data_IF_479279919058
#
_entry.id   IF_479279919058
#
_cell.length_a   1.000
_cell.length_b   1.000
_cell.length_c   1.000
_cell.angle_alpha   90.00
_cell.angle_beta   90.00
_cell.angle_gamma   90.00
#
_symmetry.space_group_name_H-M   'P 1'
#
loop_
_entity.id
_entity.type
_entity.pdbx_description
1 polymer ?
#
# COMPACT_ATOMS: atom_id res chain seq x y z
N UNK A 1 37.72 24.76 -18.34
CA UNK A 1 36.38 23.72 -17.56
C UNK A 1 36.17 22.47 -18.06
N UNK A 2 37.03 21.54 -16.82
CA UNK A 2 36.83 20.38 -17.12
C UNK A 2 35.17 19.83 -16.57
N UNK A 3 34.89 19.29 -17.72
CA UNK A 3 33.34 18.14 -17.38
C UNK A 3 33.47 17.12 -16.32
N UNK A 4 33.15 16.97 -15.17
CA UNK A 4 33.23 16.19 -14.68
C UNK A 4 31.74 15.59 -14.59
N UNK A 5 31.75 14.50 -15.26
CA UNK A 5 30.68 13.00 -15.81
C UNK A 5 30.99 12.39 -14.73
N UNK A 6 29.99 12.99 -13.42
CA UNK A 6 29.64 11.95 -12.40
C UNK A 6 29.01 10.33 -13.28
N UNK A 7 29.92 9.45 -13.49
CA UNK A 7 29.44 8.31 -13.74
C UNK A 7 29.29 7.83 -12.26
N UNK A 8 27.43 7.66 -12.81
CA UNK A 8 26.94 6.73 -11.44
C UNK A 8 27.64 5.28 -11.12
N UNK A 9 27.96 5.22 -9.96
CA UNK A 9 29.31 3.65 -10.10
C UNK A 9 28.44 2.67 -10.27
N UNK A 10 28.20 1.85 -10.84
CA UNK A 10 27.51 0.52 -11.30
C UNK A 10 26.99 0.10 -9.83
N UNK A 11 25.68 -0.13 -9.80
CA UNK A 11 24.98 -0.84 -8.48
C UNK A 11 25.77 -2.43 -8.03
N UNK A 12 26.47 -2.44 -6.87
CA UNK A 12 26.93 -3.14 -6.57
C UNK A 12 26.76 -4.77 -6.98
N UNK A 13 26.67 -5.84 -7.57
CA UNK A 13 25.39 -7.06 -8.06
C UNK A 13 25.39 -7.55 -6.64
N UNK A 14 24.09 -7.61 -6.19
CA UNK A 14 23.32 -8.60 -5.39
C UNK A 14 24.13 -10.02 -5.66
N UNK A 15 24.84 -10.46 -4.34
CA UNK A 15 25.41 -12.15 -4.30
C UNK A 15 23.66 -12.52 -3.94
N UNK A 16 23.35 -13.26 -4.42
CA UNK A 16 22.38 -14.35 -4.35
C UNK A 16 21.55 -14.77 -5.48
N UNK A 17 21.41 -15.78 -6.38
CA UNK A 17 20.08 -16.43 -7.09
C UNK A 17 19.31 -15.71 -6.59
N UNK A 18 18.30 -15.35 -7.22
CA UNK A 18 16.36 -15.61 -6.47
C UNK A 18 16.27 -17.21 -6.54
N UNK A 19 16.80 -18.22 -6.85
CA UNK A 19 16.41 -19.69 -6.32
C UNK A 19 18.03 -19.96 -5.62
N UNK A 20 18.59 -19.32 -5.42
CA UNK A 20 18.87 -20.14 -3.84
C UNK A 20 18.56 -20.63 -2.60
N UNK A 21 19.07 -21.63 -2.73
CA UNK A 21 18.25 -22.74 -1.41
C UNK A 21 19.25 -22.11 -0.60
N UNK A 22 18.94 -21.31 1.03
CA UNK A 22 19.39 -21.17 2.06
C UNK A 22 19.25 -22.69 3.20
N UNK A 23 20.16 -22.71 4.22
CA UNK A 23 19.72 -23.66 5.40
C UNK A 23 18.15 -22.97 5.86
N UNK A 24 17.54 -24.52 6.01
CA UNK A 24 16.16 -23.92 6.89
C UNK A 24 16.17 -23.36 7.82
N UNK A 25 17.29 -22.99 8.47
CA UNK A 25 17.16 -21.85 10.16
C UNK A 25 17.58 -20.50 9.40
N UNK A 26 18.21 -20.30 8.27
CA UNK A 26 18.91 -19.32 7.40
C UNK A 26 17.79 -18.57 6.94
N UNK A 27 17.20 -19.44 6.63
CA UNK A 27 15.79 -19.18 5.68
C UNK A 27 14.39 -18.72 6.44
N UNK A 28 15.00 -19.14 7.77
CA UNK A 28 13.33 -18.52 8.54
C UNK A 28 13.65 -17.65 9.28
N UNK A 29 14.91 -17.11 9.84
CA UNK A 29 15.66 -16.17 10.61
C UNK A 29 15.61 -14.73 9.27
N UNK A 30 15.81 -15.28 7.84
CA UNK A 30 15.40 -14.61 7.08
C UNK A 30 14.13 -13.79 6.64
N UNK A 31 13.03 -14.84 6.52
CA UNK A 31 11.73 -15.06 6.52
C UNK A 31 11.30 -14.11 7.75
N UNK A 32 11.50 -14.30 9.20
CA UNK A 32 10.57 -13.63 10.17
C UNK A 32 11.04 -12.38 9.67
N UNK A 33 12.89 -11.70 9.46
CA UNK A 33 13.06 -10.54 9.25
C UNK A 33 12.05 -10.13 8.05
N UNK A 34 12.18 -10.34 6.94
CA UNK A 34 11.07 -9.63 5.68
C UNK A 34 9.51 -9.97 6.30
N UNK A 35 9.10 -10.37 7.27
CA UNK A 35 7.97 -10.15 7.97
C UNK A 35 7.77 -9.00 8.94
N UNK A 36 8.58 -8.81 9.53
CA UNK A 36 8.87 -7.63 10.40
C UNK A 36 9.30 -6.33 10.37
N UNK A 37 9.62 -6.42 8.87
CA UNK A 37 10.20 -5.61 8.04
C UNK A 37 9.30 -4.80 7.19
N UNK A 38 8.27 -5.41 6.82
CA UNK A 38 7.21 -5.41 6.12
C UNK A 38 6.17 -4.03 6.56
N UNK A 39 6.28 -4.21 7.53
CA UNK A 39 5.42 -2.85 7.98
C UNK A 39 4.13 -3.29 7.96
N UNK A 40 3.83 -4.72 7.00
CA UNK A 40 2.25 -5.22 6.82
C UNK A 40 0.92 -4.94 7.96
N UNK A 41 1.14 -4.92 8.78
CA UNK A 41 0.62 -4.16 10.10
C UNK A 41 0.06 -3.06 10.51
N UNK A 42 1.00 -2.03 9.38
CA UNK A 42 0.84 -0.49 10.11
C UNK A 42 -0.24 0.08 9.45
N UNK A 43 -0.86 -0.28 8.48
CA UNK A 43 -2.35 0.07 7.74
C UNK A 43 -3.49 -0.29 8.67
N UNK A 44 -3.45 -1.59 8.71
CA UNK A 44 -4.68 -2.31 9.35
C UNK A 44 -4.71 -1.40 11.01
N UNK A 45 -3.61 -1.32 11.40
CA UNK A 45 -3.72 -0.72 13.00
C UNK A 45 -4.23 0.33 12.40
N UNK A 46 -3.87 1.64 11.88
CA UNK A 46 -3.96 3.01 11.10
C UNK A 46 -5.74 2.87 10.81
N UNK A 47 -6.24 2.60 10.09
CA UNK A 47 -7.52 2.31 10.04
C UNK A 47 -8.16 1.88 10.96
N UNK A 48 -8.04 0.74 11.70
CA UNK A 48 -9.00 0.70 12.72
C UNK A 48 -8.91 1.37 13.36
N UNK A 49 -7.68 2.39 14.04
CA UNK A 49 -7.81 3.33 14.99
C UNK A 49 -8.53 4.79 14.62
N UNK A 50 -8.37 5.12 13.34
CA UNK A 50 -9.10 6.60 12.43
C UNK A 50 -9.99 5.87 12.59
N UNK A 51 -10.84 4.73 12.25
CA UNK A 51 -12.14 4.79 11.92
C UNK A 51 -13.05 4.78 13.30
N UNK A 52 -11.84 3.85 14.20
CA UNK A 52 -13.20 3.44 15.19
C UNK A 52 -13.50 2.60 15.70
N UNK A 53 -12.70 1.26 15.20
CA UNK A 53 -13.44 -0.13 15.01
C UNK A 53 -13.17 -0.69 16.65
N UNK A 54 -13.95 -1.53 16.49
CA UNK A 54 -14.48 -2.57 17.96
C UNK A 54 -12.75 -3.15 18.22
N UNK A 55 -12.30 -3.46 19.21
CA UNK A 55 -10.99 -4.37 19.08
C UNK A 55 -11.19 -5.44 18.49
N UNK A 56 -12.72 -6.50 18.17
CA UNK A 56 -12.62 -7.62 17.81
C UNK A 56 -12.50 -7.51 16.57
N UNK A 57 -13.19 -6.04 15.39
CA UNK A 57 -13.25 -6.00 14.43
C UNK A 57 -11.82 -5.49 13.89
N UNK A 58 -11.09 -4.63 14.67
CA UNK A 58 -9.66 -4.56 14.56
C UNK A 58 -9.00 -6.21 14.63
N UNK A 59 -9.15 -6.42 15.38
CA UNK A 59 -8.20 -7.54 15.19
C UNK A 59 -8.42 -8.19 14.36
N UNK A 60 -9.68 -8.67 14.04
CA UNK A 60 -9.96 -9.05 12.52
C UNK A 60 -9.36 -8.81 11.34
N UNK A 61 -9.18 -7.20 11.39
CA UNK A 61 -8.57 -6.26 9.92
C UNK A 61 -7.23 -6.99 10.02
N UNK A 62 -6.62 -6.65 11.01
CA UNK A 62 -5.33 -7.17 11.36
C UNK A 62 -4.85 -8.94 10.77
N UNK A 63 -5.76 -9.79 11.52
CA UNK A 63 -5.55 -11.05 11.08
C UNK A 63 -5.44 -11.34 9.80
N UNK A 64 -6.90 -10.66 8.94
CA UNK A 64 -7.52 -10.76 7.87
C UNK A 64 -6.33 -10.59 6.68
N UNK A 65 -5.56 -9.27 6.95
CA UNK A 65 -4.52 -8.51 6.28
C UNK A 65 -3.25 -9.78 6.21
N UNK A 66 -2.95 -10.23 7.50
CA UNK A 66 -1.73 -11.13 7.41
C UNK A 66 -1.98 -12.56 6.56
N UNK A 67 -2.98 -12.82 6.63
CA UNK A 67 -3.48 -14.15 5.56
C UNK A 67 -3.61 -13.88 4.53
N UNK A 68 -4.59 -12.21 3.96
CA UNK A 68 -3.89 -12.38 2.65
C UNK A 68 -2.80 -12.23 2.41
N UNK A 69 -2.04 -11.39 3.21
CA UNK A 69 -0.38 -11.06 2.41
C UNK A 69 0.26 -12.13 2.76
N UNK A 70 0.13 -13.20 3.69
CA UNK A 70 0.67 -14.80 3.75
C UNK A 70 0.40 -15.64 2.71
N UNK A 71 -0.70 -15.57 2.49
CA UNK A 71 -1.25 -16.53 1.10
C UNK A 71 -1.01 -16.09 -0.18
N UNK A 72 -0.95 -14.63 -0.60
CA UNK A 72 -0.60 -14.05 -2.20
C UNK A 72 1.21 -14.41 -2.03
N UNK A 73 2.11 -14.20 -0.58
CA UNK A 73 3.16 -13.79 -0.77
C UNK A 73 4.22 -15.16 -1.31
N UNK A 74 3.18 -16.22 -0.43
CA UNK A 74 3.73 -17.42 -0.74
C UNK A 74 3.39 -18.28 -2.25
N UNK A 75 2.14 -17.91 -2.63
CA UNK A 75 1.59 -18.21 -3.83
C UNK A 75 2.56 -17.72 -4.89
N UNK A 76 2.85 -15.90 -4.77
CA UNK A 76 3.59 -15.22 -5.52
C UNK A 76 4.71 -15.54 -6.01
N UNK A 77 5.86 -16.10 -4.58
CA UNK A 77 6.79 -16.56 -5.19
C UNK A 77 6.91 -17.80 -4.98
N UNK A 78 6.35 -19.17 -5.00
CA UNK A 78 6.62 -20.50 -5.69
C UNK A 78 6.10 -20.46 -6.89
N UNK A 79 5.05 -19.70 -7.55
CA UNK A 79 4.67 -20.78 -8.81
C UNK A 79 3.86 -19.19 -9.55
N UNK A 80 4.14 -18.03 -9.16
CA UNK A 80 2.94 -16.69 -9.92
C UNK A 80 4.55 -16.10 -10.70
N UNK A 81 4.66 -15.01 -9.85
CA UNK A 81 5.52 -14.34 -10.56
C UNK A 81 7.10 -14.65 -10.03
N UNK A 82 7.09 -15.41 -8.85
CA UNK A 82 8.87 -16.04 -8.65
C UNK A 82 9.79 -14.80 -8.30
N UNK A 83 9.30 -13.99 -7.74
CA UNK A 83 10.37 -12.85 -7.41
C UNK A 83 10.41 -13.02 -6.15
N UNK A 84 11.32 -12.43 -5.27
CA UNK A 84 11.53 -11.82 -3.80
C UNK A 84 10.95 -10.89 -3.40
N UNK A 85 9.28 -10.83 -3.42
CA UNK A 85 8.31 -10.06 -3.63
C UNK A 85 7.78 -9.97 -2.01
N UNK A 86 7.53 -9.52 -0.96
CA UNK A 86 6.53 -9.45 0.19
C UNK A 86 5.25 -8.73 -0.15
N UNK A 87 4.14 -9.25 0.26
CA UNK A 87 3.00 -8.74 -0.14
C UNK A 87 2.53 -7.93 0.96
N UNK A 88 1.53 -7.33 0.59
CA UNK A 88 0.56 -6.78 2.14
C UNK A 88 -0.47 -5.19 1.73
N UNK A 89 -1.04 -4.86 2.77
CA UNK A 89 -2.37 -4.63 2.02
C UNK A 89 -1.63 -3.08 1.45
N UNK A 90 -3.00 -2.57 -0.14
CA UNK A 90 -1.90 -1.22 -0.41
C UNK A 90 -2.72 -0.17 0.50
N UNK A 91 -2.14 0.82 1.04
CA UNK A 91 -2.33 1.84 1.40
C UNK A 91 -3.44 2.44 0.75
N UNK A 92 -3.42 2.68 -0.72
CA UNK A 92 -4.29 3.38 -1.41
C UNK A 92 -5.93 3.23 -1.01
N UNK A 93 -6.18 2.33 -0.58
CA UNK A 93 -7.36 1.72 0.23
C UNK A 93 -7.80 2.10 1.49
N UNK A 94 -6.65 3.05 2.12
CA UNK A 94 -6.97 3.53 3.61
C UNK A 94 -8.13 4.29 3.63
N UNK A 95 -7.66 5.49 2.69
CA UNK A 95 -8.98 6.94 2.79
C UNK A 95 -10.46 6.36 2.96
N UNK A 96 -10.19 5.06 1.89
CA UNK A 96 -11.74 4.43 1.43
C UNK A 96 -12.21 3.58 2.53
N UNK A 97 -11.55 2.97 3.35
CA UNK A 97 -12.19 2.13 4.16
C UNK A 97 -12.53 2.77 5.30
N UNK A 98 -11.57 3.80 5.58
CA UNK A 98 -12.16 4.10 6.80
C UNK A 98 -13.82 5.43 6.72
N UNK A 99 -13.64 5.95 5.27
CA UNK A 99 -14.45 7.11 4.80
C UNK A 99 -15.78 5.84 5.11
N UNK A 100 -15.78 4.89 4.39
CA UNK A 100 -17.14 3.70 4.01
C UNK A 100 -17.47 3.55 5.18
N UNK A 101 -16.50 3.02 6.40
CA UNK A 101 -16.95 2.46 7.69
C UNK A 101 -17.66 3.93 8.36
N UNK A 102 -17.04 4.75 8.28
CA UNK A 102 -17.88 5.97 9.39
C UNK A 102 -19.13 6.01 8.56
N UNK A 103 -19.72 5.86 7.32
CA UNK A 103 -20.63 5.98 6.89
C UNK A 103 -21.69 4.78 6.84
N UNK A 104 -21.05 3.85 7.52
CA UNK A 104 -21.84 2.55 7.36
C UNK A 104 -21.97 1.54 6.17
N UNK A 105 -20.96 1.91 5.43
CA UNK A 105 -21.13 1.30 3.83
C UNK A 105 -19.92 0.24 3.26
N UNK A 106 -19.32 -0.30 4.32
CA UNK A 106 -18.22 -0.54 4.20
C UNK A 106 -18.81 -2.13 3.53
N UNK A 107 -19.61 -2.65 3.62
CA UNK A 107 -20.11 -3.97 3.11
C UNK A 107 -19.94 -4.10 1.32
N UNK A 108 -20.61 -2.36 1.41
CA UNK A 108 -20.68 -1.96 -0.26
C UNK A 108 -19.19 -2.17 -1.04
N UNK A 109 -18.39 -1.19 -0.20
CA UNK A 109 -16.77 -0.91 -0.25
C UNK A 109 -16.44 -2.40 -1.00
N UNK A 110 -15.83 -3.64 -0.01
CA UNK A 110 -16.05 -5.23 0.47
C UNK A 110 -16.44 -5.48 -1.25
N UNK A 111 -17.73 -5.76 -1.54
CA UNK A 111 -18.52 -5.72 -2.92
C UNK A 111 -17.67 -5.39 -3.80
N UNK A 112 -17.20 -3.97 -3.58
CA UNK A 112 -16.90 -3.22 -4.44
C UNK A 112 -15.22 -3.71 -5.11
N UNK A 113 -14.55 -3.87 -4.12
CA UNK A 113 -13.48 -5.01 -4.01
C UNK A 113 -13.34 -6.21 -4.74
N UNK A 114 -14.08 -7.12 -4.31
CA UNK A 114 -14.62 -8.34 -5.21
C UNK A 114 -14.71 -8.31 -6.64
N UNK A 115 -16.09 -7.18 -6.95
CA UNK A 115 -15.90 -7.21 -8.59
C UNK A 115 -14.78 -6.68 -8.88
N UNK A 116 -13.97 -5.54 -8.43
CA UNK A 116 -12.80 -5.04 -9.17
C UNK A 116 -11.60 -6.11 -9.04
N UNK A 117 -11.38 -6.71 -8.36
CA UNK A 117 -10.46 -7.37 -7.87
C UNK A 117 -10.52 -8.82 -9.08
N UNK A 118 -12.18 -9.38 -9.23
CA UNK A 118 -12.35 -10.04 -10.02
C UNK A 118 -12.38 -9.71 -11.66
N UNK A 119 -12.18 -8.28 -12.20
CA UNK A 119 -12.79 -7.90 -13.28
C UNK A 119 -10.57 -7.78 -13.82
N UNK A 120 -9.86 -7.11 -12.71
CA UNK A 120 -8.58 -7.67 -12.90
C UNK A 120 -8.04 -8.74 -13.06
N UNK A 121 -8.74 -9.90 -12.66
CA UNK A 121 -8.38 -11.43 -12.66
C UNK A 121 -8.29 -11.95 -13.64
N UNK A 122 -9.95 -11.54 -14.79
CA UNK A 122 -10.20 -12.17 -15.65
C UNK A 122 -9.38 -11.14 -16.92
N UNK A 123 -9.22 -10.05 -16.66
CA UNK A 123 -8.39 -9.00 -17.34
C UNK A 123 -6.75 -10.06 -17.49
N UNK A 124 -6.17 -10.41 -16.35
CA UNK A 124 -4.93 -10.82 -16.40
C UNK A 124 -5.07 -12.45 -16.98
N UNK A 125 -6.23 -13.13 -17.00
CA UNK A 125 -5.99 -14.10 -17.68
C UNK A 125 -5.90 -13.86 -19.18
N UNK A 126 -7.10 -13.26 -19.71
CA UNK A 126 -7.42 -13.16 -20.69
C UNK A 126 -6.23 -12.43 -21.53
N UNK A 127 -4.92 -12.13 -20.79
CA UNK A 127 -3.87 -11.14 -21.71
C UNK A 127 -4.09 -9.74 -21.84
N UNK A 128 -5.15 -9.48 -21.26
CA UNK A 128 -5.57 -7.87 -21.69
C UNK A 128 -4.65 -6.70 -20.54
N UNK A 129 -3.89 -7.28 -19.87
CA UNK A 129 -3.25 -6.34 -18.78
C UNK A 129 -2.23 -5.92 -19.60
N UNK A 130 -1.38 -6.54 -20.34
CA UNK A 130 -0.14 -5.89 -21.56
C UNK A 130 -0.90 -4.32 -22.31
N UNK A 131 -1.83 -4.31 -22.57
CA UNK A 131 -3.26 -3.28 -23.11
C UNK A 131 -2.87 -1.96 -21.99
N UNK A 132 -3.20 -2.49 -20.57
CA UNK A 132 -3.61 -1.22 -19.57
C UNK A 132 -2.09 -0.80 -19.19
N UNK A 133 -0.88 -1.58 -18.86
CA UNK A 133 0.47 -1.61 -18.63
C UNK A 133 0.86 -0.33 -19.51
N UNK A 134 0.38 -0.11 -20.77
CA UNK A 134 1.24 1.02 -21.85
C UNK A 134 0.25 2.44 -21.22
N UNK A 135 -0.78 2.49 -20.44
CA UNK A 135 -1.69 3.51 -20.32
C UNK A 135 -1.26 4.15 -18.99
N UNK A 136 -0.05 3.39 -18.15
CA UNK A 136 0.24 3.92 -16.94
C UNK A 136 2.12 4.18 -17.04
N UNK A 137 2.23 5.83 -17.64
CA UNK A 137 3.39 5.80 -17.22
C UNK A 137 3.99 6.31 -15.75
N UNK A 138 5.21 6.47 -15.91
CA UNK A 138 5.57 7.06 -14.58
C UNK A 138 5.24 8.31 -14.26
N UNK A 139 4.25 9.50 -14.77
CA UNK A 139 3.65 10.42 -14.47
C UNK A 139 2.72 10.03 -13.51
N UNK A 140 1.97 9.43 -14.62
CA UNK A 140 0.29 8.32 -14.13
C UNK A 140 0.45 7.84 -12.88
N UNK A 141 1.55 6.77 -12.44
CA UNK A 141 2.34 6.27 -11.29
C UNK A 141 2.26 7.06 -10.46
N UNK A 142 2.82 7.88 -10.59
CA UNK A 142 3.89 8.71 -9.54
C UNK A 142 2.78 9.76 -9.21
N UNK A 143 1.53 10.46 -10.09
CA UNK A 143 0.88 11.33 -9.60
C UNK A 143 -0.24 10.57 -8.69
N UNK A 144 -0.51 9.06 -8.99
CA UNK A 144 -1.98 8.74 -8.08
C UNK A 144 -0.82 8.34 -6.23
N UNK A 145 0.10 7.81 -6.40
CA UNK A 145 0.95 7.28 -5.58
C UNK A 145 1.48 8.51 -4.28
N UNK A 146 1.26 9.72 -5.12
CA UNK A 146 2.00 11.18 -4.64
C UNK A 146 0.19 11.62 -3.76
N UNK A 147 -0.73 11.00 -4.15
CA UNK A 147 -2.08 11.54 -4.45
C UNK A 147 -2.94 10.72 -2.73
N UNK A 148 -1.99 9.38 -2.84
CA UNK A 148 -2.37 8.29 -2.19
C UNK A 148 -1.43 8.85 -0.23
N UNK A 149 -0.91 9.12 -0.22
CA UNK A 149 0.03 9.52 0.67
C UNK A 149 -0.59 10.85 1.27
N UNK A 150 -0.75 11.61 0.50
CA UNK A 150 -1.46 13.34 1.07
C UNK A 150 -2.73 12.81 1.59
N UNK A 151 -3.95 12.07 0.60
CA UNK A 151 -4.99 11.78 1.47
C UNK A 151 -4.94 11.42 2.47
N UNK A 152 -3.90 10.49 2.69
CA UNK A 152 -3.72 10.02 4.44
C UNK A 152 -3.21 11.30 5.65
N UNK A 153 -2.69 12.26 5.04
CA UNK A 153 -2.64 13.35 5.96
C UNK A 153 -3.31 13.77 6.79
N UNK A 154 -4.60 14.39 6.48
CA UNK A 154 -5.12 14.71 7.53
C UNK A 154 -6.07 13.54 8.67
N UNK A 155 -5.66 12.16 8.12
CA UNK A 155 -6.09 10.96 9.36
C UNK A 155 -4.84 11.03 9.90
N UNK A 156 -3.19 11.02 9.22
CA UNK A 156 -2.27 11.03 10.05
C UNK A 156 -2.39 11.84 11.27
N UNK A 157 -2.64 13.08 10.88
CA UNK A 157 -2.90 14.22 11.79
C UNK A 157 -3.55 14.17 12.68
N UNK A 158 -4.23 13.68 12.82
CA UNK A 158 -6.21 12.87 13.68
C UNK A 158 -5.18 12.61 14.60
N UNK A 159 -4.38 10.94 13.90
CA UNK A 159 -4.43 10.19 14.89
C UNK A 159 -2.75 10.56 15.63
N UNK A 160 -2.30 11.54 15.38
CA UNK A 160 -1.02 12.09 15.65
C UNK A 160 -1.18 12.95 17.25
N UNK A 161 -2.20 13.70 17.13
CA UNK A 161 -3.16 14.25 18.31
C UNK A 161 -3.51 13.81 19.45
N UNK A 162 -3.85 12.08 19.47
CA UNK A 162 -4.61 11.68 19.91
C UNK A 162 -5.12 10.59 19.53
N UNK A 163 -6.14 10.90 18.52
CA UNK A 163 -7.51 10.50 18.01
C UNK A 163 -8.82 11.07 18.11
N UNK A 164 -9.16 11.87 16.80
CA UNK A 164 -10.32 12.81 17.15
C UNK A 164 -11.14 12.34 17.68
N UNK A 165 -11.98 13.08 18.74
CA UNK A 165 -13.21 12.86 19.26
C UNK A 165 -12.86 11.72 20.61
N UNK A 166 -11.28 11.66 20.90
CA UNK A 166 -10.89 10.70 21.98
C UNK A 166 -11.14 11.99 23.31
N UNK A 167 -10.59 11.37 24.53
CA UNK A 167 -10.41 12.38 25.64
C UNK A 167 -8.73 12.32 25.54
N UNK A 168 -7.64 12.03 24.95
CA UNK A 168 -6.49 11.94 24.71
C UNK A 168 -6.22 12.88 23.54
N UNK A 169 -7.30 13.23 22.82
CA UNK A 169 -7.01 14.46 21.84
C UNK A 169 -6.75 15.81 22.31
N UNK A 170 -5.70 15.79 21.69
CA UNK A 170 -4.71 17.29 22.12
C UNK A 170 -4.37 17.93 23.22
N UNK A 171 -3.52 16.21 23.89
CA UNK A 171 -3.47 16.43 25.16
C UNK A 171 -1.67 16.46 25.13
N UNK A 172 -0.94 17.10 25.98
CA UNK A 172 0.61 16.88 25.94
C UNK A 172 1.38 15.56 26.11
N UNK A 173 0.63 14.69 26.76
CA UNK A 173 0.71 13.15 26.81
C UNK A 173 0.65 12.45 25.11
N UNK A 174 -0.56 12.46 24.54
CA UNK A 174 -0.88 12.64 23.23
C UNK A 174 0.41 12.67 21.90
N UNK A 175 0.62 14.07 22.44
CA UNK A 175 1.92 14.99 21.93
C UNK A 175 3.51 14.38 21.86
N UNK A 176 3.51 14.13 22.92
CA UNK A 176 4.89 13.67 23.63
C UNK A 176 4.55 12.11 22.91
N UNK A 177 3.57 11.05 23.24
CA UNK A 177 4.12 9.65 22.79
C UNK A 177 4.23 9.91 20.66
N UNK A 178 3.17 10.62 20.38
CA UNK A 178 3.64 10.99 19.01
C UNK A 178 4.75 11.44 18.66
N UNK A 179 5.42 12.23 18.97
CA UNK A 179 6.87 13.24 18.50
C UNK A 179 7.98 12.37 19.05
N UNK A 180 7.54 11.69 19.96
CA UNK A 180 8.81 10.21 20.57
C UNK A 180 8.87 9.15 19.54
N UNK A 181 8.04 8.94 19.23
CA UNK A 181 7.54 7.66 18.12
C UNK A 181 7.96 8.37 16.81
N UNK A 182 7.62 9.21 16.65
CA UNK A 182 8.18 9.81 15.06
C UNK A 182 9.68 10.12 15.29
N UNK A 183 10.31 10.80 16.12
CA UNK A 183 11.65 10.72 16.35
C UNK A 183 13.08 9.43 16.53
N UNK A 184 11.82 8.45 17.03
CA UNK A 184 12.79 7.30 17.29
C UNK A 184 12.45 6.54 15.55
N UNK A 185 11.42 6.44 14.55
CA UNK A 185 11.84 6.42 13.23
C UNK A 185 12.17 6.97 12.69
N UNK A 186 12.73 8.62 12.46
CA UNK A 186 13.70 9.49 12.31
C UNK A 186 15.30 9.36 12.46
N UNK A 187 15.49 9.46 13.81
CA UNK A 187 16.53 8.72 14.44
C UNK A 187 16.93 7.21 13.72
N UNK A 188 16.28 6.18 13.62
CA UNK A 188 16.45 5.19 13.06
C UNK A 188 16.91 5.09 11.62
N UNK A 189 16.32 5.92 10.76
CA UNK A 189 16.34 6.46 9.49
C UNK A 189 17.91 6.63 9.38
N UNK A 190 18.28 7.67 10.05
CA UNK A 190 19.53 8.69 10.47
C UNK A 190 20.51 7.62 10.61
N UNK A 191 20.74 7.11 11.60
CA UNK A 191 21.29 5.76 11.64
C UNK A 191 21.98 4.66 10.88
N UNK A 192 21.41 4.35 9.77
CA UNK A 192 21.38 3.67 8.46
C UNK A 192 21.38 2.10 9.07
N UNK A 193 21.79 1.05 8.16
CA UNK A 193 21.73 0.11 8.63
C UNK A 193 20.69 -0.77 8.65
N UNK A 194 21.04 -1.35 10.03
CA UNK A 194 20.00 -2.49 10.86
C UNK A 194 18.93 -1.75 11.58
N UNK A 195 19.50 -0.37 12.22
CA UNK A 195 18.68 0.68 12.79
C UNK A 195 17.37 0.88 11.78
N UNK A 196 18.17 1.67 10.58
CA UNK A 196 16.74 2.00 9.64
C UNK A 196 15.64 0.97 8.84
N UNK A 197 16.37 0.25 9.27
CA UNK A 197 15.77 -1.70 8.90
C UNK A 197 14.36 -1.84 9.53
N UNK A 198 14.83 -1.74 10.74
CA UNK A 198 13.84 -2.01 12.14
C UNK A 198 12.98 -0.94 12.49
N UNK A 199 13.19 0.02 11.60
CA UNK A 199 13.18 1.76 12.32
C UNK A 199 11.77 1.75 12.48
N UNK A 200 10.73 0.89 12.27
CA UNK A 200 9.12 1.29 12.24
C UNK A 200 8.78 0.86 13.69
N UNK A 201 9.14 -1.26 13.52
CA UNK A 201 9.35 -1.91 14.68
C UNK A 201 10.00 -1.15 15.88
N UNK A 202 11.00 -0.54 16.04
CA UNK A 202 11.68 -0.03 16.90
C UNK A 202 11.08 0.93 17.95
N UNK A 203 10.38 2.00 16.61
CA UNK A 203 9.62 3.39 17.70
C UNK A 203 8.09 2.80 17.90
N UNK A 204 7.75 1.70 17.33
CA UNK A 204 6.20 0.85 17.66
C UNK A 204 7.06 0.56 19.33
N UNK A 205 7.88 -0.23 19.47
CA UNK A 205 7.91 -0.89 20.66
C UNK A 205 8.67 0.44 21.95
N UNK A 206 9.58 1.32 21.21
CA UNK A 206 9.66 2.34 22.18
C UNK A 206 8.38 3.36 22.23
N UNK A 207 7.37 3.45 21.70
CA UNK A 207 6.06 4.14 21.86
C UNK A 207 5.04 3.60 22.94
N UNK A 208 5.00 2.22 22.43
CA UNK A 208 4.29 1.48 23.24
C UNK A 208 4.55 1.57 24.57
N UNK A 209 5.96 1.31 25.06
CA UNK A 209 6.98 1.05 26.40
C UNK A 209 6.93 2.56 27.18
N UNK A 210 6.86 3.32 26.26
CA UNK A 210 6.45 4.91 27.15
C UNK A 210 4.90 5.31 26.94
N UNK A 211 4.34 4.62 26.07
CA UNK A 211 2.54 4.44 26.54
C UNK A 211 2.30 3.89 27.46
N UNK A 212 3.13 2.84 27.95
CA UNK A 212 2.42 1.64 28.62
C UNK A 212 3.05 2.55 30.75
N UNK A 213 4.03 3.30 30.39
CA UNK A 213 4.96 4.31 31.43
C UNK A 213 3.98 5.53 31.87
N UNK A 214 3.19 5.88 30.84
CA UNK A 214 2.09 7.08 30.81
C UNK A 214 1.03 6.63 31.34
N UNK A 215 0.54 4.92 31.68
CA UNK A 215 -0.84 4.59 32.17
C UNK A 215 -1.74 4.59 31.00
N UNK A 216 -1.46 4.91 29.53
CA UNK A 216 -2.42 5.02 28.36
C UNK A 216 -2.49 3.40 27.39
N UNK A 217 -1.88 2.40 27.47
CA UNK A 217 -1.88 1.07 27.35
C UNK A 217 -2.74 0.36 28.13
N UNK A 218 -3.94 -0.28 27.24
CA UNK A 218 -4.94 -1.02 27.68
C UNK A 218 -4.83 -2.90 27.28
N UNK A 219 -4.33 -3.52 27.70
CA UNK A 219 -3.97 -4.77 27.46
C UNK A 219 -5.41 -5.54 27.91
N UNK A 220 -6.90 -5.15 27.80
CA UNK A 220 -7.98 -6.31 28.46
C UNK A 220 -8.34 -6.59 27.04
N UNK A 221 -8.42 -6.08 25.99
CA UNK A 221 -8.36 -6.87 25.08
C UNK A 221 -7.57 -7.51 24.16
N UNK A 222 -6.20 -7.31 24.40
CA UNK A 222 -5.05 -8.90 24.36
C UNK A 222 -5.51 -9.87 25.57
N UNK A 223 -5.66 -9.45 26.67
CA UNK A 223 -6.14 -10.68 27.73
C UNK A 223 -7.94 -11.31 27.22
N UNK A 224 -8.45 -10.65 26.88
CA UNK A 224 -9.84 -11.34 26.13
C UNK A 224 -9.09 -12.03 24.55
N UNK A 225 -8.73 -11.97 24.13
CA UNK A 225 -8.44 -12.57 22.78
C UNK A 225 -7.84 -13.88 22.74
N UNK A 226 -7.96 -14.74 22.01
CA UNK A 226 -8.15 -16.10 22.12
C UNK A 226 -6.21 -16.73 21.36
N UNK A 227 -5.81 -17.39 21.74
CA UNK A 227 -4.84 -17.74 21.01
C UNK A 227 -4.52 -18.23 19.77
N UNK A 228 -5.76 -18.96 19.40
CA UNK A 228 -6.01 -19.61 18.20
C UNK A 228 -7.48 -19.16 17.36
N UNK A 229 -7.62 -18.34 16.23
CA UNK A 229 -8.63 -18.16 15.64
C UNK A 229 -9.20 -17.86 14.03
N UNK A 230 -10.08 -18.36 13.38
CA UNK A 230 -10.04 -18.06 12.14
C UNK A 230 -10.29 -16.72 11.68
N UNK A 231 -10.04 -15.95 10.71
CA UNK A 231 -10.51 -14.90 10.57
C UNK A 231 -11.67 -14.74 10.29
N UNK A 232 -12.51 -13.76 10.38
CA UNK A 232 -13.92 -13.97 10.26
C UNK A 232 -14.55 -13.43 8.95
N UNK A 233 -15.52 -14.39 8.42
CA UNK A 233 -16.37 -14.55 7.02
C UNK A 233 -16.84 -13.55 6.87
N UNK A 234 -16.97 -12.18 5.86
CA UNK A 234 -17.70 -11.43 5.93
C UNK A 234 -18.57 -10.38 7.05
N UNK A 235 -17.22 -9.93 7.75
CA UNK A 235 -17.10 -9.54 9.17
C UNK A 235 -18.06 -7.98 9.44
N UNK A 236 -18.18 -7.35 8.05
CA UNK A 236 -19.05 -6.31 7.87
C UNK A 236 -20.60 -6.46 7.45
N UNK A 237 -20.91 -7.71 7.50
CA UNK A 237 -22.22 -8.31 6.84
C UNK A 237 -22.61 -8.65 6.02
N UNK A 238 -23.66 -8.94 5.55
CA UNK A 238 -24.28 -9.34 3.91
C UNK A 238 -23.60 -7.94 2.94
N UNK A 239 -23.35 -8.58 1.82
CA UNK A 239 -22.82 -7.57 0.79
C UNK A 239 -23.62 -6.87 0.00
N UNK A 240 -24.11 -5.45 0.05
CA UNK A 240 -24.41 -4.43 -0.90
C UNK A 240 -24.01 -4.06 -1.73
N UNK A 241 -24.91 -3.80 -3.21
CA UNK A 241 -24.12 -3.15 -3.90
C UNK A 241 -24.48 -1.69 -4.47
N UNK A 242 -23.38 -1.11 -4.49
CA UNK A 242 -23.95 0.32 -4.58
C UNK A 242 -22.82 0.78 -5.99
N UNK A 243 -22.95 1.14 -7.47
CA UNK A 243 -22.49 1.15 -8.29
C UNK A 243 -21.75 2.55 -8.34
N UNK A 244 -21.44 3.59 -7.26
CA UNK A 244 -20.56 4.65 -6.99
C UNK A 244 -19.42 4.16 -6.36
N UNK A 245 -19.56 3.35 -5.50
CA UNK A 245 -18.69 2.88 -4.41
C UNK A 245 -17.69 1.37 -5.05
N UNK A 246 -18.98 0.57 -5.65
CA UNK A 246 -17.87 -0.29 -6.53
C UNK A 246 -17.01 0.05 -7.69
N UNK A 247 -18.02 1.81 -8.58
CA UNK A 247 -16.83 2.30 -9.60
C UNK A 247 -15.68 2.52 -8.72
N UNK A 248 -15.93 3.56 -7.71
CA UNK A 248 -14.63 3.81 -6.63
C UNK A 248 -13.42 2.72 -6.63
N UNK A 249 -14.05 1.64 -6.00
CA UNK A 249 -13.17 1.01 -5.33
C UNK A 249 -12.52 0.13 -6.73
N UNK A 250 -12.92 -0.46 -7.58
CA UNK A 250 -12.24 -0.60 -8.89
C UNK A 250 -11.22 0.05 -9.54
N UNK A 251 -11.16 1.45 -9.49
CA UNK A 251 -10.38 2.46 -9.76
C UNK A 251 -9.67 2.20 -8.56
N UNK A 252 -9.84 1.95 -7.68
CA UNK A 252 -8.32 2.22 -6.81
C UNK A 252 -7.69 1.21 -6.49
N UNK A 253 -8.09 -0.59 -6.95
CA UNK A 253 -7.75 -1.67 -7.05
C UNK A 253 -6.88 -1.18 -8.35
N UNK A 254 -7.53 -0.40 -9.10
CA UNK A 254 -6.13 -0.42 -10.74
C UNK A 254 -4.86 0.31 -10.22
N UNK A 255 -5.23 1.25 -9.18
CA UNK A 255 -4.39 1.64 -8.76
C UNK A 255 -2.83 1.17 -8.00
N UNK A 256 -3.44 0.26 -6.94
CA UNK A 256 -3.03 -0.77 -6.55
C UNK A 256 -2.08 -1.74 -7.54
N UNK A 257 -2.92 -2.32 -8.78
CA UNK A 257 -2.29 -2.99 -9.75
C UNK A 257 -1.04 -2.11 -10.49
N UNK A 258 -1.09 -0.80 -10.50
CA UNK A 258 0.09 0.02 -10.96
C UNK A 258 1.16 -0.17 -10.19
N UNK A 259 0.87 0.41 -8.70
CA UNK A 259 2.02 -0.16 -7.94
C UNK A 259 2.80 -0.94 -7.91
N UNK A 260 2.04 -2.60 -7.38
CA UNK A 260 2.65 -3.85 -7.44
C UNK A 260 3.21 -4.31 -9.41
N UNK A 261 3.02 -3.50 -10.29
CA UNK A 261 3.65 -3.38 -11.57
C UNK A 261 4.93 -2.84 -11.59
N UNK A 262 4.71 -1.66 -10.58
CA UNK A 262 6.42 -0.96 -10.41
C UNK A 262 7.14 -1.54 -9.47
N UNK A 263 6.32 -2.57 -8.45
CA UNK A 263 7.47 -3.20 -7.66
C UNK A 263 8.20 -4.37 -8.34
N UNK A 264 7.32 -4.88 -9.23
CA UNK A 264 7.91 -6.19 -9.80
C UNK A 264 8.66 -5.50 -10.71
N UNK A 265 8.97 -4.65 -11.38
CA UNK A 265 10.41 -3.81 -12.45
C UNK A 265 11.27 -3.24 -11.08
N UNK A 266 11.12 -3.21 -10.53
CA UNK A 266 12.34 -2.13 -9.50
C UNK A 266 12.97 -3.99 -9.30
N UNK A 267 12.25 -4.85 -8.54
CA UNK A 267 12.73 -5.80 -7.98
C UNK A 267 13.25 -6.90 -8.84
N UNK A 268 12.23 -6.69 -10.40
CA UNK A 268 13.39 -7.89 -11.30
C UNK A 268 14.76 -7.20 -11.99
N UNK A 269 14.54 -5.61 -12.12
CA UNK A 269 15.76 -4.93 -12.31
C UNK A 269 17.02 -5.05 -11.04
N UNK A 270 16.82 -4.90 -9.64
CA UNK A 270 17.95 -5.46 -8.76
C UNK A 270 18.20 -6.98 -8.51
N UNK A 271 17.24 -7.56 -9.39
CA UNK A 271 17.64 -9.33 -8.94
C UNK A 271 18.28 -9.78 -10.26
N UNK A 272 18.44 -8.52 -11.60
CA UNK A 272 19.15 -9.15 -13.06
C UNK A 272 18.37 -10.01 -13.54
N UNK A 273 16.70 -10.19 -12.88
CA UNK A 273 15.62 -11.13 -13.77
C UNK A 273 15.13 -10.29 -14.62
N UNK A 274 14.50 -11.21 -15.71
CA UNK A 274 13.99 -11.08 -16.61
C UNK A 274 12.49 -10.84 -16.72
N UNK A 275 11.62 -9.94 -16.65
CA UNK A 275 10.47 -9.25 -16.34
C UNK A 275 9.68 -9.68 -17.63
N UNK A 276 8.84 -10.85 -17.98
CA UNK A 276 8.37 -10.93 -18.86
C UNK A 276 6.74 -10.61 -18.99
N UNK A 277 6.04 -10.45 -20.04
CA UNK A 277 4.64 -9.86 -19.74
C UNK A 277 3.59 -11.22 -18.73
N UNK A 278 3.37 -12.01 -19.46
CA UNK A 278 3.13 -13.04 -18.97
C UNK A 278 3.73 -13.51 -17.47
N UNK A 279 4.94 -12.98 -16.76
CA UNK A 279 5.40 -13.23 -15.38
C UNK A 279 4.12 -11.87 -14.32
N UNK A 280 4.33 -10.55 -15.22
CA UNK A 280 3.62 -9.43 -14.74
C UNK A 280 2.30 -10.11 -14.88
N UNK A 281 1.79 -10.65 -15.58
CA UNK A 281 0.00 -10.90 -15.63
C UNK A 281 -0.22 -11.95 -14.82
N UNK A 282 0.91 -13.15 -14.56
CA UNK A 282 0.82 -14.11 -13.37
C UNK A 282 0.76 -13.33 -11.75
N UNK A 283 1.49 -12.63 -11.83
CA UNK A 283 1.59 -11.56 -10.97
C UNK A 283 0.48 -10.89 -10.39
N UNK A 284 -0.60 -10.24 -11.37
CA UNK A 284 -1.53 -9.33 -11.14
C UNK A 284 -2.27 -10.23 -10.34
N UNK A 285 -2.48 -11.97 -11.62
CA UNK A 285 -3.34 -12.58 -11.19
C UNK A 285 -3.13 -13.27 -9.64
N UNK A 286 -1.84 -13.15 -8.94
CA UNK A 286 -1.79 -13.04 -7.25
C UNK A 286 -2.47 -12.22 -6.76
N UNK A 287 -2.48 -10.86 -7.13
CA UNK A 287 -2.92 -9.50 -6.48
C UNK A 287 -4.17 -9.51 -6.36
N UNK A 288 -4.90 -10.44 -7.69
CA UNK A 288 -6.64 -9.96 -7.68
C UNK A 288 -7.09 -11.28 -6.59
N UNK A 289 -6.13 -12.11 -6.99
CA UNK A 289 -6.63 -13.30 -6.05
C UNK A 289 -6.99 -13.43 -4.83
N UNK A 290 -5.61 -12.71 -4.40
CA UNK A 290 -5.25 -12.35 -2.82
C UNK A 290 -6.30 -10.93 -2.34
N UNK A 291 -6.67 -10.11 -3.12
CA UNK A 291 -7.69 -8.97 -2.81
C UNK A 291 -9.44 -9.36 -2.51
N UNK A 292 -9.54 -10.63 -3.75
CA UNK A 292 -10.71 -11.67 -3.25
C UNK A 292 -10.61 -12.21 -2.39
N UNK A 293 -9.58 -13.05 -1.52
CA UNK A 293 -9.66 -13.21 -0.54
C UNK A 293 -9.39 -12.45 0.78
N UNK A 294 -8.88 -11.00 0.67
CA UNK A 294 -9.02 -10.23 1.81
C UNK A 294 -10.14 -9.55 1.59
N UNK A 295 -11.23 -8.93 0.57
CA UNK A 295 -12.48 -8.71 1.01
C UNK A 295 -13.20 -9.68 1.32
N UNK A 296 -13.60 -10.46 1.78
CA UNK A 296 -13.92 -12.27 2.16
C UNK A 296 -13.93 -11.84 3.51
N UNK A 297 -13.11 -11.78 4.15
CA UNK A 297 -12.62 -12.06 5.11
C UNK A 297 -12.43 -10.52 6.30
N UNK A 298 -12.54 -9.65 5.41
CA UNK A 298 -12.29 -8.49 6.13
C UNK A 298 -11.28 -6.99 5.86
N UNK A 299 -10.53 -7.99 5.20
CA UNK A 299 -9.73 -7.23 4.62
C UNK A 299 -9.91 -6.35 3.45
N UNK A 300 -8.50 -5.48 2.78
CA UNK A 300 -8.43 -4.61 1.70
C UNK A 300 -7.95 -5.23 0.91
N UNK A 301 -7.55 -4.30 -0.18
CA UNK A 301 -6.74 -5.01 -1.53
C UNK A 301 -5.49 -5.19 -1.75
N UNK A 302 -4.51 -5.75 -2.04
CA UNK A 302 -3.08 -6.78 -1.82
C UNK A 302 -2.26 -5.58 -2.75
N UNK A 303 -1.26 -5.36 -2.24
CA UNK A 303 -0.18 -5.56 -2.98
C UNK A 303 1.19 -5.69 -3.18
N UNK A 304 2.57 -4.84 -4.10
CA UNK A 304 4.04 -5.67 -3.73
C UNK A 304 4.42 -4.65 -2.82
N UNK A 305 5.65 -4.85 -1.69
CA UNK A 305 5.84 -4.06 -1.00
C UNK A 305 7.16 -3.77 -1.15
N UNK A 306 7.20 -2.01 -1.19
CA UNK A 306 8.73 -1.56 -1.39
C UNK A 306 9.40 -1.63 -0.10
N UNK A 307 9.35 -1.70 0.82
CA UNK A 307 10.13 -2.09 2.43
C UNK A 307 11.38 -3.06 2.19
N UNK A 308 10.64 -4.29 1.49
CA UNK A 308 11.13 -5.58 1.60
C UNK A 308 12.17 -5.46 0.40
N UNK A 309 12.36 -4.77 -0.65
CA UNK A 309 13.45 -4.90 -1.72
C UNK A 309 14.50 -3.55 -0.61
N UNK A 310 14.50 -2.89 0.11
CA UNK A 310 15.18 -2.55 0.93
C UNK A 310 16.30 -3.88 1.90
N UNK A 311 15.11 -4.75 2.46
CA UNK A 311 16.07 -5.55 2.76
C UNK A 311 16.70 -6.32 2.08
N UNK A 312 16.40 -6.86 0.80
CA UNK A 312 17.31 -7.36 -0.07
C UNK A 312 18.34 -6.84 -0.38
N UNK A 313 18.74 -5.62 -0.57
CA UNK A 313 19.45 -4.74 -0.45
C UNK A 313 20.65 -4.80 0.24
N UNK A 314 20.07 -4.34 1.62
CA UNK A 314 20.58 -4.26 2.52
C UNK A 314 21.33 -6.29 2.82
N UNK A 315 20.89 -7.09 2.91
CA UNK A 315 21.30 -8.40 2.96
C UNK A 315 21.90 -8.86 2.53
N UNK A 316 21.79 -8.15 0.74
CA UNK A 316 22.02 -9.20 -0.47
C UNK A 316 21.75 -10.26 -0.80
N UNK A 317 20.76 -11.07 -0.18
CA UNK A 317 20.04 -11.80 -0.29
C UNK A 317 18.83 -12.16 -1.09
N UNK A 318 18.24 -12.30 -2.11
CA UNK A 318 18.14 -12.00 -3.25
C UNK A 318 16.96 -13.24 -3.23
N UNK A 319 17.04 -14.65 -2.39
CA UNK A 319 16.18 -15.47 -2.73
C UNK A 319 14.65 -15.48 -2.17
N UNK A 320 13.75 -15.75 -3.57
CA UNK A 320 12.41 -16.41 -3.20
C UNK A 320 12.06 -17.21 -2.41
N UNK A 321 13.19 -18.05 -1.86
CA UNK A 321 12.82 -19.21 -1.05
C UNK A 321 12.46 -18.56 0.64
N UNK A 322 13.20 -17.20 0.83
CA UNK A 322 13.43 -16.73 2.03
C UNK A 322 11.84 -15.85 2.06
N UNK A 323 10.96 -15.25 1.06
CA UNK A 323 10.14 -14.78 1.28
C UNK A 323 8.97 -15.66 0.89
N UNK A 324 9.41 -16.93 0.50
CA UNK A 324 8.25 -17.76 0.92
C UNK A 324 7.48 -17.99 2.50
N UNK A 325 8.79 -18.35 3.19
CA UNK A 325 8.75 -18.84 4.19
C UNK A 325 8.19 -17.11 4.91
N UNK A 326 8.22 -16.05 4.47
CA UNK A 326 7.94 -14.89 5.56
C UNK A 326 6.36 -15.00 4.96
N UNK A 327 6.25 -15.38 3.74
CA UNK A 327 4.48 -15.80 3.45
C UNK A 327 4.04 -16.88 4.29
N UNK A 328 4.21 -17.56 4.88
CA UNK A 328 4.35 -18.68 5.95
C UNK A 328 4.07 -18.20 7.24
N UNK A 329 4.97 -17.62 7.26
CA UNK A 329 4.71 -16.67 9.13
C UNK A 329 3.65 -15.94 8.96
N UNK A 330 3.50 -14.79 7.73
CA UNK A 330 2.03 -14.16 7.99
C UNK A 330 1.05 -15.10 8.35
N UNK A 331 0.89 -16.27 6.96
CA UNK A 331 -0.32 -16.98 7.65
C UNK A 331 -0.43 -17.50 8.81
N UNK A 332 0.68 -18.02 9.60
CA UNK A 332 0.74 -18.45 11.14
C UNK A 332 0.18 -17.10 12.09
N UNK A 333 0.60 -16.12 11.77
CA UNK A 333 0.29 -15.34 12.71
C UNK A 333 -1.47 -14.57 12.15
N UNK A 334 -1.69 -15.12 11.16
CA UNK A 334 -3.28 -14.70 11.05
C UNK A 334 -4.36 -15.54 11.81
N UNK A 335 -3.64 -16.91 12.73
CA UNK A 335 -4.40 -17.49 13.25
C UNK A 335 -4.22 -17.13 14.73
N UNK A 336 -3.05 -16.39 14.93
CA UNK A 336 -2.74 -15.72 16.88
C UNK A 336 -3.57 -14.28 16.95
N UNK A 337 -4.65 -14.19 17.16
CA UNK A 337 -5.71 -13.08 17.08
C UNK A 337 -4.90 -12.23 18.55
N UNK A 338 -4.09 -12.80 19.42
CA UNK A 338 -3.98 -12.59 20.70
C UNK A 338 -2.37 -11.22 20.05
N UNK A 339 -1.77 -12.13 19.15
CA UNK A 339 -0.56 -11.08 18.67
C UNK A 339 -0.94 -9.72 17.74
N UNK A 340 -2.55 -9.83 16.76
CA UNK A 340 -2.79 -8.90 16.42
C UNK A 340 -3.57 -7.80 17.16
N UNK A 341 -4.23 -8.21 18.69
CA UNK A 341 -4.57 -7.78 19.78
C UNK A 341 -4.08 -6.81 20.14
N UNK A 342 -2.57 -7.31 20.61
CA UNK A 342 -1.40 -6.89 20.67
C UNK A 342 -1.00 -5.14 20.29
N UNK A 343 -0.95 -5.83 18.66
CA UNK A 343 -1.44 -4.44 17.60
C UNK A 343 -1.79 -3.34 17.74
N UNK A 344 -2.93 -3.91 18.10
CA UNK A 344 -4.61 -3.26 17.82
C UNK A 344 -4.53 -1.96 19.27
N UNK A 345 -3.84 -2.82 20.22
CA UNK A 345 -3.59 -2.02 21.59
C UNK A 345 -2.89 -1.17 21.32
N UNK A 346 -2.23 -0.65 20.50
CA UNK A 346 -1.22 0.39 20.60
C UNK A 346 -1.79 1.82 20.29
N UNK A 347 -1.24 3.18 20.86
CA UNK A 347 -2.52 3.62 21.43
C UNK A 347 -2.40 4.73 20.16
N UNK A 348 -3.69 5.60 19.69
CA UNK A 348 -3.66 6.26 18.61
C UNK A 348 -2.61 7.40 18.07
N UNK A 349 -1.82 8.07 19.54
CA UNK A 349 -0.87 8.82 19.39
C UNK A 349 0.48 8.54 18.98
N UNK A 350 0.47 6.88 19.21
CA UNK A 350 1.89 6.06 18.50
C UNK A 350 1.61 5.84 17.17
N UNK A 351 0.25 4.90 16.76
CA UNK A 351 -0.13 4.58 15.44
C UNK A 351 0.36 5.84 15.15
N UNK A 352 -0.36 7.40 15.05
CA UNK A 352 -0.14 8.38 14.44
C UNK A 352 1.42 9.00 14.22
N UNK A 353 2.16 8.26 15.12
CA UNK A 353 3.72 8.91 14.93
C UNK A 353 4.32 7.88 14.27
N UNK A 354 4.06 6.75 14.02
CA UNK A 354 4.24 5.99 12.90
C UNK A 354 4.19 6.37 11.99
N UNK A 355 2.96 6.81 11.46
CA UNK A 355 2.09 6.83 10.21
C UNK A 355 2.78 8.20 9.42
N UNK A 356 2.90 9.09 10.35
CA UNK A 356 3.62 9.96 9.85
C UNK A 356 4.46 10.22 8.73
N UNK A 357 5.99 9.19 9.10
CA UNK A 357 7.00 9.21 8.13
C UNK A 357 6.79 8.07 6.84
N UNK A 358 5.91 7.43 7.43
CA UNK A 358 5.67 6.39 6.37
C UNK A 358 4.53 7.09 5.42
N UNK A 359 3.76 7.53 5.58
CA UNK A 359 3.06 8.71 4.61
C UNK A 359 3.61 9.85 3.79
N UNK A 360 4.77 10.35 4.52
CA UNK A 360 5.76 11.07 4.13
C UNK A 360 6.76 10.22 2.90
N UNK A 361 6.90 9.07 2.97
CA UNK A 361 7.80 8.07 1.89
C UNK A 361 6.76 7.85 0.90
N UNK A 362 5.67 7.73 1.21
CA UNK A 362 4.61 7.43 0.05
C UNK A 362 4.60 8.82 -0.86
N UNK A 363 4.75 9.62 0.16
CA UNK A 363 4.73 11.12 -1.07
C UNK A 363 6.10 11.22 -1.70
N UNK A 364 7.12 11.13 -1.58
CA UNK A 364 8.19 11.01 -1.90
C UNK A 364 8.49 10.32 -3.04
N UNK A 365 8.28 9.19 -2.34
CA UNK A 365 8.07 7.80 -3.92
C UNK A 365 7.52 8.29 -5.18
N UNK A 366 6.69 8.91 -4.99
CA UNK A 366 5.77 9.50 -5.42
C UNK A 366 5.55 10.25 -6.64
N UNK A 367 6.12 11.42 -5.78
CA UNK A 367 6.94 12.51 -6.49
C UNK A 367 8.42 12.51 -7.25
N UNK A 368 9.00 11.45 -6.77
CA UNK A 368 10.17 10.48 -7.54
C UNK A 368 9.92 10.10 -9.22
N UNK A 369 8.88 9.28 -8.98
CA UNK A 369 8.46 8.59 -10.14
C UNK A 369 7.69 9.38 -11.33
N UNK A 370 6.99 10.72 -10.49
CA UNK A 370 6.51 11.83 -11.40
C UNK A 370 7.45 12.20 -12.49
N UNK A 371 8.45 12.90 -11.61
CA UNK A 371 9.41 14.03 -12.04
C UNK A 371 10.71 12.52 -13.01
N UNK A 372 10.30 11.24 -13.36
CA UNK A 372 11.28 10.48 -13.86
C UNK A 372 11.31 10.85 -15.18
N UNK A 373 10.12 11.24 -15.92
CA UNK A 373 10.00 11.57 -17.39
C UNK A 373 10.24 13.41 -17.56
N UNK A 374 11.23 13.43 -17.82
CA UNK A 374 11.97 14.73 -18.48
C UNK A 374 10.99 14.72 -20.27
N UNK A 375 9.92 15.48 -20.78
CA UNK A 375 9.41 15.39 -21.90
C UNK A 375 9.22 17.09 -22.13
N UNK A 376 8.35 16.54 -23.38
CA UNK A 376 8.06 18.32 -24.00
C UNK A 376 7.14 19.26 -22.65
N UNK A 377 7.02 20.48 -22.56
CA UNK A 377 5.90 20.93 -22.11
C UNK A 377 4.66 20.58 -21.36
N UNK A 378 4.25 19.95 -22.43
CA UNK A 378 2.81 19.37 -22.43
C UNK A 378 3.06 17.86 -21.34
N UNK A 379 3.51 17.01 -21.60
CA UNK A 379 3.84 15.83 -20.76
C UNK A 379 4.23 16.00 -19.42
N UNK A 380 5.37 17.53 -19.11
CA UNK A 380 5.54 18.03 -17.86
C UNK A 380 4.28 18.92 -16.98
N UNK A 381 3.15 18.87 -17.57
CA UNK A 381 1.84 19.03 -16.73
C UNK A 381 1.06 18.03 -16.70
N UNK A 382 0.89 17.08 -17.20
CA UNK A 382 0.02 15.97 -16.90
C UNK A 382 -0.22 15.43 -15.20
N UNK A 383 1.48 15.14 -14.76
CA UNK A 383 1.08 15.44 -13.45
C UNK A 383 1.03 16.13 -12.61
N UNK A 384 1.16 17.87 -12.58
CA UNK A 384 0.42 18.77 -12.11
C UNK A 384 -0.85 18.80 -11.99
N UNK A 385 -1.39 18.32 -13.29
CA UNK A 385 -2.91 18.60 -13.69
C UNK A 385 -4.01 17.65 -12.90
N UNK A 386 -3.33 16.22 -12.31
CA UNK A 386 -3.47 15.37 -12.07
C UNK A 386 -3.76 15.49 -9.86
N UNK A 387 -2.34 16.23 -9.61
CA UNK A 387 -2.56 16.86 -8.24
C UNK A 387 -3.33 18.04 -8.29
N UNK A 388 -3.46 18.47 -8.60
CA UNK A 388 -4.42 19.89 -8.56
C UNK A 388 -5.93 19.55 -8.81
N UNK A 389 -6.14 18.29 -9.68
CA UNK A 389 -7.84 17.94 -9.45
C UNK A 389 -8.05 16.82 -8.60
N UNK A 390 -6.90 16.17 -7.57
CA UNK A 390 -7.35 15.38 -6.62
C UNK A 390 -7.09 15.93 -5.67
N UNK A 391 -6.86 17.17 -5.50
CA UNK A 391 -6.82 17.76 -4.05
C UNK A 391 -7.64 19.01 -3.86
N UNK A 392 -8.20 19.37 -5.30
CA UNK A 392 -8.89 20.71 -5.27
C UNK A 392 -10.60 20.38 -4.91
N UNK A 393 -10.58 19.45 -6.39
CA UNK A 393 -11.95 18.67 -6.42
C UNK A 393 -12.59 18.34 -4.79
N UNK A 394 -12.23 17.50 -4.21
CA UNK A 394 -13.29 16.99 -2.97
C UNK A 394 -13.67 17.77 -2.25
N UNK A 395 -12.79 18.71 -1.80
CA UNK A 395 -12.89 19.57 -0.55
C UNK A 395 -13.92 20.49 -0.88
N UNK A 396 -14.42 20.45 -3.10
CA UNK A 396 -15.78 21.38 -2.92
C UNK A 396 -16.83 20.65 -3.59
N UNK A 397 -16.81 19.09 -3.49
CA UNK A 397 -17.37 18.25 -3.84
C UNK A 397 -18.65 18.33 -3.22
N UNK A 398 -19.23 18.71 -1.49
CA UNK A 398 -20.32 18.88 -1.08
C UNK A 398 -21.30 19.87 -1.12
N UNK A 399 -20.61 20.89 -2.51
CA UNK A 399 -21.20 22.24 -2.95
C UNK A 399 -21.90 22.15 -3.78
N UNK A 400 -21.46 20.35 -5.00
CA UNK A 400 -22.37 20.56 -6.23
C UNK A 400 -22.33 19.28 -6.61
N UNK A 401 -22.31 18.41 -5.51
CA UNK A 401 -22.76 17.15 -5.81
C UNK A 401 -24.24 16.47 -5.77
N UNK A 402 -25.22 16.96 -5.36
CA UNK A 402 -26.13 17.12 -5.35
C UNK A 402 -26.68 17.56 -6.76
N UNK A 403 -25.87 18.18 -8.05
CA UNK A 403 -26.01 18.47 -9.10
C UNK A 403 -25.65 17.23 -10.18
N UNK A 404 -24.89 16.70 -9.70
CA UNK A 404 -23.87 15.44 -10.72
C UNK A 404 -24.55 14.43 -10.15
N UNK A 405 -24.87 13.47 -11.30
CA UNK A 405 -25.30 11.74 -11.80
C UNK A 405 -24.93 11.48 -9.77
N UNK A 406 -25.15 10.08 -9.71
CA UNK A 406 -24.84 9.77 -7.87
C UNK A 406 -23.35 9.12 -8.02
N UNK A 407 -23.24 8.26 -9.50
CA UNK A 407 -22.03 7.93 -9.54
C UNK A 407 -20.80 8.61 -9.59
N UNK A 408 -21.27 9.51 -10.23
CA UNK A 408 -20.02 10.97 -10.51
C UNK A 408 -20.20 11.89 -8.87
N UNK A 409 -20.89 12.10 -8.38
CA UNK A 409 -21.15 12.56 -6.93
C UNK A 409 -20.30 12.13 -5.89
N UNK A 410 -20.29 10.75 -6.08
CA UNK A 410 -19.41 9.67 -4.97
C UNK A 410 -17.96 9.82 -5.59
N UNK A 411 -17.66 10.13 -6.93
CA UNK A 411 -16.68 9.54 -6.97
C UNK A 411 -15.66 11.24 -7.26
N UNK A 412 -16.55 11.97 -6.78
CA UNK A 412 -15.86 13.37 -6.74
C UNK A 412 -15.23 13.90 -5.04
N UNK A 413 -15.86 12.86 -4.41
CA UNK A 413 -15.15 13.00 -2.74
C UNK A 413 -13.92 12.41 -2.97
N UNK A 414 -13.08 11.35 -3.65
CA UNK A 414 -12.25 11.47 -3.30
C UNK A 414 -10.76 11.54 -3.99
N UNK A 415 -9.80 12.05 -3.74
CA UNK A 415 -8.65 12.80 -4.41
C UNK A 415 -8.23 11.55 -5.03
N UNK A 416 -7.84 10.32 -4.83
CA UNK A 416 -7.22 9.45 -5.24
C UNK A 416 -8.31 9.02 -6.99
N UNK A 417 -9.33 9.08 -6.34
CA UNK A 417 -9.81 8.84 -7.70
C UNK A 417 -9.90 10.01 -8.53
N UNK A 418 -10.44 10.71 -8.26
CA UNK A 418 -10.10 12.08 -8.89
C UNK A 418 -9.60 12.17 -9.86
N UNK A 419 -8.07 12.76 -9.07
CA UNK A 419 -6.51 12.14 -9.58
C UNK A 419 -6.33 11.42 -10.32
N UNK A 420 -6.51 10.05 -10.56
CA UNK A 420 -6.50 9.26 -11.47
C UNK A 420 -7.19 8.63 -12.48
N UNK A 421 -8.39 9.53 -12.47
CA UNK A 421 -8.77 9.73 -13.64
C UNK A 421 -8.74 10.43 -14.48
N UNK A 422 -8.13 11.94 -13.75
CA UNK A 422 -7.71 13.16 -14.95
C UNK A 422 -6.44 13.00 -15.55
N UNK A 423 -5.49 12.62 -14.39
CA UNK A 423 -4.58 12.20 -14.97
C UNK A 423 -4.10 11.30 -16.28
N UNK A 424 -4.70 9.93 -16.28
CA UNK A 424 -5.23 9.26 -16.75
C UNK A 424 -5.78 9.69 -18.23
N UNK A 425 -6.80 10.83 -18.28
CA UNK A 425 -7.43 11.38 -19.22
C UNK A 425 -6.34 12.59 -19.97
N UNK A 426 -5.74 13.25 -19.10
CA UNK A 426 -4.78 14.12 -19.59
C UNK A 426 -3.51 13.50 -20.16
N UNK A 427 -2.34 12.17 -20.34
CA UNK A 427 -2.14 11.61 -20.20
C UNK A 427 -2.27 10.60 -22.19
N UNK A 428 -4.05 10.35 -21.65
CA UNK A 428 -4.03 9.55 -23.08
C UNK A 428 -4.68 10.67 -24.16
N UNK A 429 -4.93 12.03 -23.64
CA UNK A 429 -5.28 13.05 -24.86
C UNK A 429 -3.95 13.62 -25.24
N UNK A 430 -3.00 14.20 -24.45
CA UNK A 430 -2.12 14.81 -24.59
C UNK A 430 -0.56 14.41 -24.64
N UNK A 431 -0.68 13.48 -24.43
CA UNK A 431 0.34 12.16 -25.01
C UNK A 431 0.49 11.38 -25.27
N UNK A 432 -0.63 9.99 -25.67
CA UNK A 432 -0.86 8.84 -26.60
C UNK A 432 -1.56 9.29 -27.79
N UNK A 433 -2.83 9.84 -27.61
CA UNK A 433 -2.84 10.75 -29.02
C UNK A 433 -2.14 11.06 -30.21
N UNK A 434 -1.82 12.63 -29.76
CA UNK A 434 -0.94 13.14 -30.53
C UNK A 434 0.45 12.03 -30.95
N UNK A 435 1.30 11.36 -29.78
CA UNK A 435 2.23 10.04 -30.76
C UNK A 435 1.80 9.08 -31.59
N UNK A 436 0.53 8.42 -31.33
CA UNK A 436 -0.10 7.98 -32.35
C UNK A 436 -0.28 8.47 -33.75
N UNK A 437 -0.74 9.58 -33.74
CA UNK A 437 -0.99 10.92 -35.06
C UNK A 437 0.29 10.78 -35.93
N UNK A 438 1.31 11.67 -35.14
CA UNK A 438 2.87 11.41 -35.88
C UNK A 438 3.22 10.49 -36.24
N UNK A 439 3.46 9.10 -35.35
CA UNK A 439 4.01 7.75 -36.18
C UNK A 439 2.98 7.21 -37.47
N UNK A 440 1.87 7.34 -37.48
CA UNK A 440 1.17 7.27 -38.44
C UNK A 440 1.93 7.99 -39.98
N UNK A 441 2.30 8.97 -39.46
CA UNK A 441 2.43 10.40 -40.10
C UNK A 441 4.00 9.60 -41.41
N UNK A 442 4.81 9.08 -40.07
CA UNK A 442 6.08 9.06 -40.56
C UNK A 442 6.02 8.01 -41.62
N UNK A 443 5.13 6.39 -41.08
CA UNK A 443 5.07 5.79 -42.06
C UNK A 443 4.35 6.18 -43.57
N UNK A 444 3.81 6.83 -43.84
CA UNK A 444 3.01 7.13 -45.19
C UNK A 444 4.06 7.75 -45.63
N UNK A 445 5.45 8.06 -45.48
CA UNK A 445 6.32 8.94 -46.09
C UNK A 445 7.90 8.36 -46.48
N UNK A 446 7.64 7.04 -46.15
CA UNK A 446 9.00 6.04 -46.20
C UNK A 446 8.08 4.78 -47.19
#
# INVERSE_FOLDING_TARGET
>A
MQHDTHTAAPAEPIIGDVEAQLPARRTLALGLQQTLVSNAWLDPIFIASVAGFSAALATNLVTATFLAAGVVTFVQSTRLVRLPIVQGPSSAFSPLVIGYYKAGTLSAASLGLLIGAALVLLAAISGQLARIRRLLSPAVSGTIITLVGIALAGFTFQEFFGGLGTPAYGTPASLLLACATTASVLICAALGGRMRMFGFLIALIIGDALALLLGQLDFSAVAAAPWLAFPQLLPYGALTFDAGITLTMCIVFLVAVVEAMGMYEATARLTGQQLTDRRVNMGIMGEASGSLLAALIGGFGTTAYAQNLGVVKMTGVASRHVVRAAGLIFIALAFLPKVAAALVATPAAVVGGLFLPAAATVVMLGLQLACQERGSSIKNLVAPLGLMAGLGIPPLAPSFAGRLPAILAEMSTHSIVVGAVVVMLAEIVFVRIPERIKGRGATHQA
#
